data_IF_337064388902
#
_entry.id   IF_337064388902
#
_cell.length_a   1.000
_cell.length_b   1.000
_cell.length_c   1.000
_cell.angle_alpha   90.00
_cell.angle_beta   90.00
_cell.angle_gamma   90.00
#
_symmetry.space_group_name_H-M   'P 1'
#
loop_
_entity.id
_entity.type
_entity.pdbx_description
1 polymer ?
#
# COMPACT_ATOMS: atom_id res chain seq x y z
N UNK A 1 -16.26 4.71 -23.25
CA UNK A 1 -15.02 4.29 -22.01
C UNK A 1 -13.71 5.43 -22.05
N UNK A 2 -13.62 6.13 -21.00
CA UNK A 2 -12.42 7.33 -21.38
C UNK A 2 -11.28 6.90 -20.77
N UNK A 3 -10.01 6.87 -21.61
CA UNK A 3 -8.91 6.44 -21.34
C UNK A 3 -8.09 7.39 -19.72
N UNK A 4 -7.43 6.73 -19.08
CA UNK A 4 -6.69 6.88 -17.53
C UNK A 4 -5.48 8.12 -18.29
N UNK A 5 -5.50 9.22 -17.70
CA UNK A 5 -4.53 10.09 -17.92
C UNK A 5 -3.54 10.42 -16.60
N UNK A 6 -2.81 11.22 -16.84
CA UNK A 6 -1.92 11.24 -15.62
C UNK A 6 -2.16 12.58 -15.09
N UNK A 7 -3.36 12.62 -13.98
CA UNK A 7 -3.48 13.63 -13.26
C UNK A 7 -2.18 14.53 -11.97
N UNK A 8 -1.35 13.64 -11.27
CA UNK A 8 -0.20 14.42 -10.83
C UNK A 8 0.85 13.79 -10.56
N UNK A 9 1.90 14.03 -10.86
CA UNK A 9 2.92 13.34 -10.93
C UNK A 9 3.82 13.75 -9.11
N UNK A 10 4.07 13.00 -8.19
CA UNK A 10 4.66 13.83 -7.33
C UNK A 10 6.04 12.91 -6.76
N UNK A 11 6.85 13.79 -6.45
CA UNK A 11 8.06 13.23 -5.77
C UNK A 11 7.78 12.58 -4.34
N UNK A 12 8.30 11.23 -3.65
CA UNK A 12 8.29 10.85 -2.40
C UNK A 12 9.12 11.55 -1.65
N UNK A 13 8.50 12.18 -0.32
CA UNK A 13 9.39 13.31 0.18
C UNK A 13 10.22 11.67 1.34
N UNK A 14 11.15 12.21 1.75
CA UNK A 14 12.65 11.47 2.46
C UNK A 14 11.38 11.87 4.18
N UNK A 15 11.59 10.71 4.96
CA UNK A 15 10.78 10.47 6.25
C UNK A 15 11.42 9.62 6.97
N UNK A 16 11.34 9.53 8.31
CA UNK A 16 11.34 8.35 9.15
C UNK A 16 10.34 8.10 10.18
N UNK A 17 9.89 6.72 10.57
CA UNK A 17 9.14 6.44 11.26
C UNK A 17 9.53 5.18 11.95
N UNK A 18 8.52 4.40 13.22
CA UNK A 18 9.16 3.87 14.05
C UNK A 18 10.34 3.96 15.00
N UNK A 19 11.30 3.21 14.81
CA UNK A 19 12.72 3.43 15.75
C UNK A 19 13.62 3.92 15.06
N UNK A 20 13.23 5.10 13.85
CA UNK A 20 14.35 5.55 13.09
C UNK A 20 14.69 4.94 11.46
N UNK A 21 13.56 4.21 11.01
CA UNK A 21 13.40 3.97 10.06
C UNK A 21 13.53 5.13 8.62
N UNK A 22 14.12 4.65 7.85
CA UNK A 22 14.16 5.41 6.86
C UNK A 22 13.36 5.08 5.81
N UNK A 23 11.87 6.09 5.05
CA UNK A 23 11.69 5.64 4.27
C UNK A 23 11.04 6.92 3.14
N UNK A 24 10.86 7.04 2.19
CA UNK A 24 9.58 7.85 1.49
C UNK A 24 8.44 7.51 1.19
N UNK A 25 8.29 8.67 1.57
CA UNK A 25 6.64 8.71 1.79
C UNK A 25 5.76 9.41 0.54
N UNK A 26 4.97 8.95 0.32
CA UNK A 26 3.83 9.65 -1.32
C UNK A 26 3.09 10.41 -0.75
N UNK A 27 2.51 9.68 0.10
CA UNK A 27 0.93 9.61 0.54
C UNK A 27 1.13 10.08 1.77
N UNK A 28 -0.35 11.22 2.64
CA UNK A 28 0.33 11.70 3.72
C UNK A 28 1.47 12.57 4.34
N UNK A 29 1.33 13.02 2.96
CA UNK A 29 2.66 14.67 3.18
C UNK A 29 1.73 15.35 3.00
N UNK A 30 2.41 16.84 2.90
CA UNK A 30 1.95 18.17 2.41
C UNK A 30 1.88 18.41 1.09
N UNK A 31 2.39 17.11 0.11
CA UNK A 31 2.19 17.67 -1.01
C UNK A 31 0.85 16.69 -1.39
N UNK A 32 0.29 16.05 -0.53
CA UNK A 32 -1.09 14.99 -0.70
C UNK A 32 -1.33 14.33 0.29
N UNK A 33 -2.69 14.85 1.16
CA UNK A 33 -2.97 14.34 2.66
C UNK A 33 -2.91 13.01 2.70
N UNK A 34 -4.20 12.64 1.41
CA UNK A 34 -4.75 11.53 1.32
C UNK A 34 -5.57 11.57 -0.16
N UNK A 35 -5.47 10.23 -0.99
CA UNK A 35 -5.94 9.81 -2.31
C UNK A 35 -7.33 9.00 -1.62
N UNK A 36 -8.34 9.16 -1.18
CA UNK A 36 -9.80 8.24 -0.85
C UNK A 36 -9.53 7.34 -1.58
N UNK A 37 -9.68 5.99 -1.03
CA UNK A 37 -9.62 5.18 -0.03
C UNK A 37 -8.10 5.46 0.92
N UNK A 38 -6.77 5.57 0.15
CA UNK A 38 -5.75 5.83 0.12
C UNK A 38 -5.21 7.06 1.62
N UNK A 39 -4.60 6.46 2.59
CA UNK A 39 -4.25 7.32 3.41
C UNK A 39 -2.70 7.38 3.74
N UNK A 40 -2.05 6.65 3.77
CA UNK A 40 -0.60 7.05 3.24
C UNK A 40 0.17 5.76 2.57
N UNK A 41 1.46 6.16 1.81
CA UNK A 41 1.93 5.51 1.52
C UNK A 41 3.33 5.78 1.46
N UNK A 42 4.06 4.34 1.66
CA UNK A 42 5.70 4.32 2.25
C UNK A 42 6.16 3.24 1.87
N UNK A 43 7.84 4.16 0.85
CA UNK A 43 8.53 3.32 0.43
C UNK A 43 9.73 3.03 1.64
N UNK A 44 9.74 1.93 2.73
CA UNK A 44 10.83 1.89 3.09
C UNK A 44 11.81 0.61 2.48
N UNK A 45 13.37 1.01 2.27
CA UNK A 45 14.19 -0.13 1.73
C UNK A 45 15.54 0.72 1.98
N UNK A 46 16.75 -0.35 2.66
CA UNK A 46 18.05 0.31 2.34
C UNK A 46 18.98 -1.23 2.71
N UNK A 47 19.97 -0.94 2.26
CA UNK A 47 21.13 -1.82 2.06
C UNK A 47 22.22 -1.79 3.86
N UNK A 48 22.18 -0.41 4.27
CA UNK A 48 22.33 0.03 5.11
C UNK A 48 21.41 -0.24 6.79
N UNK A 49 21.71 -1.42 7.34
CA UNK A 49 21.38 -2.18 8.65
C UNK A 49 21.01 -0.84 9.79
N UNK A 50 21.32 0.15 9.88
CA UNK A 50 21.26 1.53 10.62
C UNK A 50 20.60 2.25 10.14
N UNK A 51 19.57 1.89 8.78
CA UNK A 51 18.80 2.61 8.14
C UNK A 51 17.11 2.00 8.77
N UNK A 52 17.29 1.05 9.25
CA UNK A 52 16.10 0.27 9.30
C UNK A 52 16.02 -0.75 10.49
N UNK A 53 16.76 -1.39 11.44
CA UNK A 53 17.30 -2.45 12.37
C UNK A 53 16.02 -1.92 13.29
N UNK A 54 16.06 -0.83 13.57
CA UNK A 54 15.39 -0.26 14.94
C UNK A 54 13.88 -0.67 14.69
N UNK A 55 13.25 -1.04 13.30
CA UNK A 55 12.23 -1.48 12.97
C UNK A 55 10.94 -0.39 13.55
N UNK A 56 9.43 -1.16 13.49
CA UNK A 56 8.35 -0.73 14.13
C UNK A 56 7.75 -1.36 15.37
N UNK A 57 8.79 -0.89 16.69
CA UNK A 57 8.42 -1.29 18.21
C UNK A 57 6.65 -1.78 18.37
N UNK A 58 6.00 -1.99 19.24
CA UNK A 58 4.74 -2.11 19.42
C UNK A 58 4.07 -0.55 19.18
N UNK A 59 3.11 -1.21 18.25
CA UNK A 59 1.84 0.60 18.37
C UNK A 59 0.79 0.23 18.11
N UNK A 60 -0.20 0.76 18.29
CA UNK A 60 -1.46 0.93 18.08
C UNK A 60 -1.91 1.16 17.03
N UNK A 61 -2.88 0.45 16.27
CA UNK A 61 -4.34 1.31 15.01
C UNK A 61 -5.24 1.20 15.28
N UNK A 62 -6.09 2.08 14.99
CA UNK A 62 -7.39 1.82 14.48
C UNK A 62 -8.33 2.51 13.55
N UNK A 63 -9.35 1.52 12.95
CA UNK A 63 -9.98 2.18 11.75
C UNK A 63 -9.58 2.48 10.38
N UNK A 64 -8.38 1.87 9.83
CA UNK A 64 -7.58 1.60 8.92
C UNK A 64 -7.44 0.61 8.73
N UNK A 65 -7.46 0.09 7.60
CA UNK A 65 -6.38 -1.54 6.53
C UNK A 65 -4.51 -0.93 6.79
N UNK A 66 -3.83 -1.65 7.34
CA UNK A 66 -2.50 -1.85 6.55
C UNK A 66 -2.19 -2.98 5.71
N UNK A 67 -1.48 -2.44 4.64
CA UNK A 67 -0.78 -3.72 3.77
C UNK A 67 0.83 -3.42 3.62
N UNK A 68 1.57 -4.37 4.49
CA UNK A 68 2.57 -4.46 3.96
C UNK A 68 3.24 -5.16 2.76
N UNK A 69 3.65 -5.05 1.94
CA UNK A 69 4.50 -5.41 0.82
C UNK A 69 6.27 -5.84 1.03
N UNK A 70 6.62 -7.08 1.20
CA UNK A 70 7.79 -7.36 1.33
C UNK A 70 8.36 -7.35 -0.64
N UNK A 71 9.54 -6.43 -1.11
CA UNK A 71 10.34 -6.59 -1.85
C UNK A 71 11.79 -7.54 -1.90
N UNK A 72 12.47 -7.60 -0.74
CA UNK A 72 13.36 -7.75 -0.27
C UNK A 72 13.45 -7.68 1.59
N UNK A 73 14.24 -8.82 1.95
CA UNK A 73 14.66 -8.86 3.45
C UNK A 73 13.73 -9.76 4.01
N UNK A 74 13.72 -9.96 5.65
CA UNK A 74 13.21 -10.63 6.17
C UNK A 74 11.89 -9.99 7.33
N UNK A 75 10.93 -9.83 7.79
CA UNK A 75 10.49 -8.90 8.52
C UNK A 75 9.20 -9.03 9.45
N UNK A 76 9.71 -9.65 10.27
CA UNK A 76 8.54 -10.02 11.61
C UNK A 76 7.52 -9.47 12.40
N UNK A 77 6.35 -9.91 12.00
CA UNK A 77 5.22 -9.07 12.55
C UNK A 77 4.63 -9.78 13.47
N UNK A 78 4.43 -8.91 15.28
CA UNK A 78 3.36 -9.68 16.08
C UNK A 78 2.49 -8.78 16.26
N UNK A 79 1.65 -9.47 16.65
CA UNK A 79 0.05 -8.29 17.24
C UNK A 79 -0.72 -8.88 18.44
N UNK A 80 -1.26 -7.90 19.11
CA UNK A 80 -2.33 -8.56 20.11
C UNK A 80 -3.21 -9.20 19.93
N UNK A 81 -3.66 -9.77 18.70
CA UNK A 81 -4.51 -10.79 18.47
C UNK A 81 -3.69 -12.22 18.54
N UNK A 82 -2.98 -12.29 18.58
CA UNK A 82 -2.27 -13.85 18.42
C UNK A 82 -1.49 -14.03 17.10
N UNK A 83 -1.56 -13.12 15.88
CA UNK A 83 -1.24 -12.77 14.83
C UNK A 83 0.31 -12.67 15.02
N UNK A 84 1.16 -13.80 14.10
CA UNK A 84 2.73 -13.62 14.14
C UNK A 84 3.14 -14.21 12.82
N UNK A 85 4.24 -13.73 12.40
CA UNK A 85 4.83 -14.45 10.98
C UNK A 85 5.58 -13.67 10.91
N UNK A 86 7.03 -13.89 9.69
CA UNK A 86 7.96 -13.55 9.46
C UNK A 86 7.75 -13.31 7.90
N UNK A 87 7.05 -12.43 7.24
CA UNK A 87 7.27 -11.85 5.68
C UNK A 87 8.89 -12.19 5.24
N UNK A 88 8.76 -12.40 4.01
CA UNK A 88 9.73 -12.69 3.00
C UNK A 88 9.22 -11.95 1.66
N UNK A 89 10.81 -11.82 1.20
CA UNK A 89 10.42 -10.79 -0.58
C UNK A 89 9.23 -11.68 -0.86
N UNK A 90 8.22 -10.58 -1.49
CA UNK A 90 6.88 -11.02 -2.25
C UNK A 90 5.86 -11.48 -1.62
N UNK A 91 6.13 -11.55 -0.08
CA UNK A 91 4.84 -11.69 0.91
C UNK A 91 4.32 -10.38 1.10
N UNK A 92 2.73 -10.74 1.55
CA UNK A 92 2.00 -9.80 1.90
C UNK A 92 1.50 -10.04 3.17
N UNK A 93 1.04 -8.72 3.79
CA UNK A 93 0.55 -9.06 5.05
C UNK A 93 -0.97 -7.77 5.08
N UNK A 94 -1.81 -8.04 5.48
CA UNK A 94 -3.27 -7.01 5.22
C UNK A 94 -3.60 -7.44 6.55
N UNK A 95 -3.78 -6.25 7.37
CA UNK A 95 -4.06 -6.04 8.79
C UNK A 95 -5.82 -5.09 8.62
N UNK A 96 -6.71 -5.59 9.11
CA UNK A 96 -7.97 -4.75 8.97
C UNK A 96 -7.91 -4.38 10.64
N UNK A 97 -7.57 -3.24 11.23
CA UNK A 97 -7.20 -2.69 12.46
C UNK A 97 -8.32 -2.86 13.18
N UNK A 98 -9.69 -2.41 12.43
CA UNK A 98 -11.11 -2.00 13.07
C UNK A 98 -11.46 -1.68 14.55
N UNK A 99 -11.83 -2.19 15.70
CA UNK A 99 -11.69 -1.62 16.75
C UNK A 99 -10.07 -1.51 17.85
N UNK A 100 -9.07 -1.72 17.15
CA UNK A 100 -8.10 -1.90 17.95
C UNK A 100 -6.90 -2.77 17.47
N UNK A 101 -5.97 -2.67 16.60
CA UNK A 101 -4.68 -3.74 17.09
C UNK A 101 -3.58 -2.99 17.65
N UNK A 102 -2.79 -3.53 18.76
CA UNK A 102 -1.49 -2.99 18.91
C UNK A 102 0.07 -4.45 18.36
N UNK A 103 0.45 -3.80 17.27
CA UNK A 103 1.59 -4.39 16.56
C UNK A 103 2.69 -4.45 16.69
N UNK A 104 3.77 -4.91 16.40
CA UNK A 104 4.89 -4.52 15.95
C UNK A 104 5.54 -5.31 14.56
N UNK A 105 6.80 -4.73 13.77
CA UNK A 105 7.24 -5.17 12.65
C UNK A 105 8.70 -4.75 13.31
N UNK A 106 8.97 -5.97 12.84
CA UNK A 106 10.96 -5.69 13.05
C UNK A 106 11.24 -6.45 11.76
N UNK A 107 12.70 -5.82 11.81
CA UNK A 107 13.41 -7.16 10.47
C UNK A 107 14.10 -8.24 11.59
N UNK A 108 14.09 -9.49 10.96
CA UNK A 108 14.29 -10.33 11.15
C UNK A 108 15.71 -11.14 10.58
N UNK A 109 16.07 -9.88 9.96
CA UNK A 109 17.38 -10.18 9.46
C UNK A 109 18.38 -9.76 10.22
N UNK A 110 20.10 -9.64 10.16
CA UNK A 110 20.96 -8.85 10.73
C UNK A 110 21.52 -8.25 9.95
N UNK A 111 21.60 -8.46 8.21
CA UNK A 111 22.57 -7.69 7.46
C UNK A 111 21.38 -7.71 5.96
N UNK A 112 21.84 -7.14 5.07
CA UNK A 112 21.56 -7.19 3.93
C UNK A 112 20.35 -5.92 3.65
N UNK A 113 19.94 -6.26 2.27
CA UNK A 113 18.27 -5.28 1.70
C UNK A 113 17.40 -5.54 2.42
N UNK A 114 16.91 -4.32 3.18
CA UNK A 114 15.36 -3.99 3.27
C UNK A 114 14.45 -3.84 2.37
N UNK A 115 13.58 -3.95 1.78
CA UNK A 115 13.17 -3.52 0.77
C UNK A 115 11.11 -3.46 1.16
N UNK A 116 10.48 -3.01 1.01
CA UNK A 116 8.99 -2.88 1.36
C UNK A 116 8.02 -1.72 1.05
N UNK A 117 6.92 -2.06 1.20
CA UNK A 117 6.15 -1.02 1.19
C UNK A 117 4.94 -1.26 2.29
N UNK A 118 4.61 0.35 2.58
CA UNK A 118 3.49 0.26 3.84
C UNK A 118 2.31 0.82 3.22
N UNK A 119 1.02 0.61 2.90
CA UNK A 119 -0.25 1.27 2.24
C UNK A 119 -1.46 1.04 3.01
N UNK A 120 -1.80 2.33 3.96
CA UNK A 120 -3.02 2.32 5.04
C UNK A 120 -4.12 2.74 3.86
N UNK A 121 -5.10 1.91 4.11
CA UNK A 121 -6.34 1.94 3.27
C UNK A 121 -7.22 2.41 4.19
N UNK A 122 -7.97 3.38 3.92
CA UNK A 122 -9.66 3.64 5.06
C UNK A 122 -10.34 2.34 4.68
N UNK A 123 -11.28 2.59 6.48
CA UNK A 123 -12.42 1.61 6.23
C UNK A 123 -13.45 2.52 6.40
N UNK A 124 -14.65 1.91 6.08
CA UNK A 124 -15.88 2.95 6.23
C UNK A 124 -16.54 2.49 7.76
N UNK A 125 -16.88 4.39 8.04
CA UNK A 125 -17.40 3.94 9.65
C UNK A 125 -18.01 3.11 10.41
N UNK A 126 -19.03 2.19 9.16
CA UNK A 126 -20.15 0.94 10.10
C UNK A 126 -18.73 -0.29 10.26
N UNK A 127 -17.41 -0.17 9.87
CA UNK A 127 -16.00 -1.16 9.98
C UNK A 127 -15.59 -0.62 10.57
N UNK A 128 -14.92 0.60 11.06
CA UNK A 128 -13.81 0.81 11.83
C UNK A 128 -14.15 0.50 13.41
N UNK A 129 -15.35 -0.26 13.74
CA UNK A 129 -15.41 -0.12 15.05
C UNK A 129 -15.54 -2.16 15.37
N UNK A 130 -15.69 -2.73 14.43
CA UNK A 130 -15.26 -4.39 13.99
C UNK A 130 -14.00 -5.19 14.43
N UNK A 131 -14.09 -6.14 14.86
CA UNK A 131 -13.18 -7.24 15.54
C UNK A 131 -12.32 -7.10 14.24
N UNK A 132 -10.41 -6.85 14.78
CA UNK A 132 -9.13 -6.72 14.12
C UNK A 132 -9.15 -8.44 13.18
N UNK A 133 -8.51 -8.19 11.85
CA UNK A 133 -8.31 -9.23 11.78
C UNK A 133 -6.86 -9.35 10.75
N UNK A 134 -6.10 -10.09 10.80
CA UNK A 134 -4.97 -10.58 10.29
C UNK A 134 -4.89 -11.76 9.23
N UNK A 135 -4.69 -11.11 7.89
CA UNK A 135 -4.41 -11.98 6.92
C UNK A 135 -2.96 -11.98 6.25
N UNK A 136 -1.97 -13.02 5.98
CA UNK A 136 -0.86 -13.30 5.77
C UNK A 136 -0.81 -14.07 4.40
N UNK A 137 -0.28 -13.66 3.74
CA UNK A 137 0.01 -14.35 2.01
C UNK A 137 1.02 -14.62 1.89
N UNK A 138 1.39 -15.68 1.80
CA UNK A 138 2.75 -16.08 0.90
C UNK A 138 2.87 -15.85 -0.54
N UNK A 139 4.22 -15.24 -1.12
CA UNK A 139 4.55 -15.19 -2.22
C UNK A 139 3.96 -15.99 -3.47
N UNK A 140 3.84 -17.64 -3.02
CA UNK A 140 3.57 -18.73 -3.79
C UNK A 140 2.12 -19.21 -3.62
N UNK A 141 1.40 -18.65 -2.70
CA UNK A 141 -0.54 -18.70 -2.90
C UNK A 141 -0.78 -17.41 -4.25
N UNK A 142 0.32 -16.42 -4.41
CA UNK A 142 -0.03 -15.42 -5.52
C UNK A 142 -0.42 -15.73 -6.53
N UNK A 143 -1.29 -15.47 -7.48
CA UNK A 143 -1.41 -15.79 -8.52
C UNK A 143 -0.80 -14.79 -9.43
N UNK A 144 0.27 -15.44 -10.76
CA UNK A 144 0.88 -14.42 -11.80
C UNK A 144 0.56 -14.55 -12.66
N UNK A 145 0.35 -13.73 -13.42
CA UNK A 145 0.12 -13.88 -15.16
C UNK A 145 2.09 -13.16 -15.70
N UNK A 146 2.03 -14.49 -16.74
CA UNK A 146 3.66 -13.91 -17.34
C UNK A 146 3.16 -14.37 -19.00
N UNK A 147 3.58 -13.19 -19.92
CA UNK A 147 3.22 -13.42 -21.36
C UNK A 147 4.76 -13.16 -21.96
N UNK A 148 5.89 -12.79 -21.13
CA UNK A 148 6.98 -13.08 -21.82
C UNK A 148 7.32 -11.52 -22.24
N UNK A 149 6.35 -10.66 -22.04
CA UNK A 149 6.23 -9.07 -22.49
C UNK A 149 6.10 -8.51 -20.63
N UNK A 150 5.55 -8.85 -20.26
CA UNK A 150 5.21 -8.73 -18.67
C UNK A 150 5.05 -9.97 -17.62
N UNK A 151 5.30 -9.41 -16.48
CA UNK A 151 5.14 -10.15 -15.31
C UNK A 151 4.25 -9.91 -14.49
N UNK A 152 2.56 -10.25 -14.19
CA UNK A 152 2.07 -9.19 -13.38
C UNK A 152 1.52 -10.37 -12.02
N UNK A 153 2.57 -9.91 -10.78
CA UNK A 153 1.92 -10.77 -9.57
C UNK A 153 0.80 -9.81 -8.89
N UNK A 154 -0.52 -10.74 -8.82
CA UNK A 154 -1.70 -9.88 -8.25
C UNK A 154 -2.22 -10.20 -7.01
N UNK A 155 -1.83 -9.22 -5.95
CA UNK A 155 -2.38 -9.57 -4.48
C UNK A 155 -3.65 -8.87 -4.45
N UNK A 156 -4.57 -8.15 -5.28
CA UNK A 156 -6.12 -8.05 -5.06
C UNK A 156 -6.54 -7.99 -6.69
N UNK A 157 -8.09 -8.06 -6.48
CA UNK A 157 -8.49 -7.94 -8.13
C UNK A 157 -7.77 -9.03 -9.04
N UNK A 158 -7.73 -8.95 -10.31
CA UNK A 158 -7.93 -9.85 -11.01
C UNK A 158 -7.31 -8.99 -12.26
N UNK A 159 -6.27 -9.77 -12.28
CA UNK A 159 -5.98 -9.66 -14.08
C UNK A 159 -5.55 -11.10 -15.27
N UNK A 160 -6.58 -10.61 -16.31
CA UNK A 160 -6.39 -12.04 -17.44
C UNK A 160 -6.64 -13.19 -16.29
N UNK A 161 -5.98 -14.38 -16.19
CA UNK A 161 -6.54 -15.62 -15.86
C UNK A 161 -5.98 -15.48 -14.04
N UNK A 162 -5.41 -14.84 -13.80
CA UNK A 162 -4.75 -14.61 -12.76
C UNK A 162 -5.82 -13.83 -11.37
N UNK A 163 -5.95 -14.28 -10.21
CA UNK A 163 -6.52 -13.76 -9.17
C UNK A 163 -6.21 -13.52 -7.76
N UNK A 164 -6.33 -12.49 -7.44
CA UNK A 164 -5.24 -12.28 -6.15
C UNK A 164 -6.55 -12.93 -4.83
N UNK A 165 -5.54 -13.28 -3.77
CA UNK A 165 -5.94 -14.08 -2.58
C UNK A 165 -7.14 -12.97 -1.90
N UNK A 166 -6.65 -11.50 -1.73
CA UNK A 166 -7.31 -11.04 -0.76
C UNK A 166 -9.10 -10.56 -1.69
N UNK A 167 -10.11 -10.52 -0.78
CA UNK A 167 -11.04 -10.76 -0.73
C UNK A 167 -12.29 -10.18 -0.43
N UNK A 168 -13.32 -9.44 -0.59
CA UNK A 168 -14.02 -8.86 0.16
C UNK A 168 -14.27 -7.43 1.36
N UNK A 169 -13.29 -6.87 0.56
CA UNK A 169 -13.12 -5.76 0.61
C UNK A 169 -14.13 -4.87 0.62
N UNK A 170 -14.46 -3.23 1.10
CA UNK A 170 -15.35 -2.42 1.01
C UNK A 170 -14.82 -1.46 -0.19
N UNK A 171 -13.94 -1.01 -0.46
CA UNK A 171 -13.01 -0.45 -1.44
C UNK A 171 -12.49 -0.90 -2.53
N UNK A 172 -13.10 -2.62 -2.67
CA UNK A 172 -12.70 -3.48 -4.06
C UNK A 172 -11.61 -3.21 -4.42
N UNK A 173 -10.41 -3.45 -3.86
CA UNK A 173 -8.80 -3.00 -4.01
C UNK A 173 -8.62 -3.54 -5.58
N UNK A 174 -7.66 -2.98 -6.24
CA UNK A 174 -6.70 -3.57 -7.16
C UNK A 174 -5.50 -3.09 -6.92
N UNK A 175 -4.52 -4.39 -6.24
CA UNK A 175 -3.56 -3.86 -6.01
C UNK A 175 -2.49 -4.96 -6.93
N UNK A 176 -1.68 -4.87 -8.39
CA UNK A 176 -0.36 -5.50 -8.80
C UNK A 176 0.93 -4.79 -8.72
N UNK A 177 1.80 -5.97 -8.63
CA UNK A 177 3.14 -5.77 -9.28
C UNK A 177 3.16 -6.25 -9.98
N UNK A 178 3.68 -4.80 -11.10
CA UNK A 178 3.95 -5.55 -12.63
C UNK A 178 5.86 -4.93 -12.82
N UNK A 179 5.95 -5.43 -13.34
CA UNK A 179 7.24 -5.91 -14.03
C UNK A 179 7.05 -6.14 -15.44
N UNK A 180 7.25 -5.18 -16.64
CA UNK A 180 7.35 -4.72 -17.74
C UNK A 180 8.60 -4.69 -18.62
N UNK A 181 8.85 -5.29 -19.55
CA UNK A 181 9.64 -5.37 -20.50
C UNK A 181 9.69 -4.33 -21.13
N UNK A 182 11.05 -3.33 -21.57
CA UNK A 182 11.16 -2.47 -22.49
C UNK A 182 10.52 -2.45 -23.67
N UNK A 183 9.91 -1.15 -23.81
CA UNK A 183 9.38 -1.08 -24.95
C UNK A 183 7.97 -1.95 -25.47
N UNK A 184 7.29 -2.42 -24.08
CA UNK A 184 6.24 -3.02 -24.40
C UNK A 184 4.67 -2.12 -23.47
N UNK A 185 4.03 -3.18 -23.64
CA UNK A 185 2.83 -1.96 -22.70
C UNK A 185 2.00 -2.99 -22.12
N UNK A 186 1.29 -2.52 -20.83
CA UNK A 186 0.88 -2.93 -19.82
C UNK A 186 -0.47 -2.16 -20.07
N UNK A 187 -1.59 -2.78 -20.60
CA UNK A 187 -3.41 -2.14 -20.41
C UNK A 187 -4.41 -3.29 -19.91
N UNK A 188 -4.83 -2.11 -18.81
CA UNK A 188 -5.86 -2.79 -18.39
C UNK A 188 -6.82 -2.15 -17.94
N UNK A 189 -8.33 -2.49 -18.07
CA UNK A 189 -9.80 -1.73 -17.18
C UNK A 189 -9.81 -1.76 -15.87
N UNK A 190 -10.17 -0.62 -15.45
CA UNK A 190 -10.28 -0.58 -14.40
C UNK A 190 -11.79 0.45 -13.91
N UNK A 191 -12.74 -0.11 -12.85
CA UNK A 191 -13.48 1.21 -12.67
C UNK A 191 -13.28 2.46 -12.48
N UNK A 192 -14.13 3.27 -13.53
CA UNK A 192 -14.65 4.67 -13.60
C UNK A 192 -14.66 5.04 -12.55
N UNK A 193 -15.53 4.55 -11.19
CA UNK A 193 -15.66 4.99 -9.95
C UNK A 193 -14.03 4.82 -9.23
N UNK A 194 -13.00 4.12 -9.79
CA UNK A 194 -12.18 3.93 -8.34
C UNK A 194 -10.62 5.24 -8.41
N UNK A 195 -10.68 5.61 -7.78
CA UNK A 195 -9.22 6.47 -7.60
C UNK A 195 -7.89 5.30 -7.39
N UNK A 196 -7.00 5.69 -8.62
CA UNK A 196 -6.22 4.77 -8.83
C UNK A 196 -4.35 5.94 -8.92
N UNK A 197 -3.34 4.96 -8.77
CA UNK A 197 -2.49 5.35 -8.84
C UNK A 197 -1.45 4.38 -8.97
N UNK A 198 -0.43 4.53 -9.47
CA UNK A 198 1.17 3.76 -10.11
C UNK A 198 2.21 4.63 -8.98
N UNK A 199 3.10 3.61 -8.38
CA UNK A 199 4.14 3.73 -7.88
C UNK A 199 5.11 3.36 -8.83
N UNK A 200 5.65 4.10 -9.43
CA UNK A 200 6.88 3.00 -9.90
C UNK A 200 8.49 3.17 -9.42
N UNK A 201 8.50 1.58 -9.21
CA UNK A 201 9.88 1.15 -8.43
C UNK A 201 11.16 1.65 -9.32
N UNK A 202 11.38 1.01 -10.42
CA UNK A 202 12.15 0.73 -11.02
C UNK A 202 11.70 1.19 -12.89
N UNK A 203 13.07 2.19 -13.21
CA UNK A 203 12.86 2.39 -14.49
C UNK A 203 12.20 4.01 -15.05
N UNK A 204 11.26 3.73 -16.25
CA UNK A 204 10.76 4.60 -17.22
C UNK A 204 9.82 4.43 -17.84
N UNK A 205 8.30 5.14 -17.29
CA UNK A 205 6.91 4.48 -18.33
C UNK A 205 6.58 6.28 -18.55
N UNK A 206 5.67 5.67 -19.35
CA UNK A 206 4.98 6.66 -19.99
C UNK A 206 3.09 6.17 -19.81
N UNK A 207 2.38 7.16 -19.16
CA UNK A 207 0.75 6.88 -19.20
C UNK A 207 0.12 7.18 -19.58
N UNK A 208 -1.20 6.54 -20.08
CA UNK A 208 -1.67 7.67 -21.11
C UNK A 208 -1.49 7.74 -22.82
N UNK A 209 -2.39 8.55 -23.22
CA UNK A 209 -2.05 8.94 -24.82
C UNK A 209 -1.02 10.08 -24.68
N UNK A 210 -0.63 10.87 -24.24
CA UNK A 210 0.35 12.39 -24.03
C UNK A 210 1.55 12.27 -23.95
N UNK A 211 2.40 12.44 -24.85
CA UNK A 211 3.79 12.42 -24.97
C UNK A 211 4.55 12.91 -24.14
N UNK A 212 4.05 13.58 -22.76
CA UNK A 212 5.06 14.37 -22.36
C UNK A 212 4.99 14.13 -20.94
N UNK A 213 4.23 12.89 -20.41
CA UNK A 213 4.11 11.92 -19.64
C UNK A 213 5.08 11.12 -19.03
N UNK A 214 6.04 10.76 -19.48
CA UNK A 214 7.86 10.40 -18.94
C UNK A 214 8.18 10.28 -17.36
N UNK A 215 7.91 9.54 -16.97
CA UNK A 215 8.49 9.55 -15.53
C UNK A 215 9.07 8.28 -15.05
N UNK A 216 10.12 8.56 -14.05
CA UNK A 216 11.37 7.73 -13.67
C UNK A 216 11.02 7.17 -12.18
N UNK A 217 11.84 6.29 -11.78
CA UNK A 217 11.94 5.55 -10.76
C UNK A 217 11.41 6.48 -9.78
N UNK A 218 11.23 5.92 -8.30
CA UNK A 218 11.08 6.21 -6.91
C UNK A 218 9.90 7.75 -7.42
N UNK A 219 9.01 6.93 -8.13
CA UNK A 219 7.73 8.57 -8.51
C UNK A 219 6.60 7.48 -8.02
N UNK A 220 5.38 8.29 -7.26
CA UNK A 220 4.21 8.27 -7.11
C UNK A 220 3.03 9.27 -8.38
N UNK A 221 2.01 8.14 -9.24
CA UNK A 221 1.48 8.81 -10.33
C UNK A 221 -0.10 8.64 -9.38
N UNK A 222 -0.78 9.74 -9.81
CA UNK A 222 -2.16 9.88 -9.29
C UNK A 222 -2.77 9.72 -10.60
N UNK A 223 -3.90 9.12 -11.04
CA UNK A 223 -4.30 9.27 -12.68
C UNK A 223 -5.67 9.58 -12.10
N UNK A 224 -5.94 10.18 -13.30
CA UNK A 224 -7.09 10.36 -13.85
C UNK A 224 -8.21 9.53 -13.30
N UNK A 225 -9.94 9.69 -13.23
CA UNK A 225 -10.77 8.56 -12.99
C UNK A 225 -10.90 8.21 -14.82
N UNK A 226 -10.91 6.67 -15.04
CA UNK A 226 -11.59 6.41 -16.31
C UNK A 226 -11.38 4.75 -16.24
N UNK A 227 -11.35 4.16 -17.63
CA UNK A 227 -12.01 2.49 -17.51
C UNK A 227 -10.06 2.30 -18.88
N UNK A 228 -9.69 3.23 -19.45
CA UNK A 228 -8.38 1.81 -20.02
C UNK A 228 -7.38 2.76 -19.80
N UNK A 229 -6.69 1.88 -18.70
CA UNK A 229 -5.54 2.42 -18.36
C UNK A 229 -4.61 1.71 -19.64
N UNK A 230 -3.54 2.50 -19.80
CA UNK A 230 -1.92 2.17 -21.05
C UNK A 230 -0.83 2.78 -20.02
N UNK A 231 -0.18 1.71 -19.71
CA UNK A 231 0.94 2.41 -19.58
C UNK A 231 2.40 1.34 -20.62
N UNK A 232 3.14 2.23 -21.20
CA UNK A 232 4.30 1.72 -22.11
C UNK A 232 5.35 1.66 -21.13
N UNK A 233 6.34 1.08 -21.41
CA UNK A 233 8.19 1.32 -20.59
C UNK A 233 8.95 1.56 -21.65
N UNK A 234 9.40 2.92 -21.33
CA UNK A 234 11.24 3.12 -22.04
C UNK A 234 12.31 2.62 -22.11
N UNK A 235 12.24 1.78 -20.66
CA UNK A 235 12.98 1.00 -20.04
C UNK A 235 12.41 -0.35 -19.88
N UNK A 236 12.91 -1.10 -19.16
CA UNK A 236 12.51 -2.25 -18.40
C UNK A 236 12.42 -1.72 -17.00
N UNK A 237 10.50 -1.52 -16.55
CA UNK A 237 10.04 -1.40 -15.58
C UNK A 237 9.57 -2.14 -14.40
N UNK A 238 9.47 -2.22 -13.39
CA UNK A 238 8.64 -2.14 -12.33
C UNK A 238 8.00 -1.18 -11.75
N UNK A 239 6.71 -1.29 -11.42
CA UNK A 239 5.45 -0.84 -10.74
C UNK A 239 4.43 -1.17 -9.93
N UNK A 240 4.22 -1.05 -9.06
CA UNK A 240 2.64 -1.28 -8.16
C UNK A 240 1.47 0.04 -8.86
N UNK A 241 0.73 -1.02 -9.32
CA UNK A 241 -0.59 -0.31 -9.93
C UNK A 241 -1.97 -0.34 -8.52
N UNK A 242 -1.95 0.55 -8.00
CA UNK A 242 -3.55 0.09 -6.74
C UNK A 242 -4.28 1.22 -7.29
N UNK A 243 -5.25 0.63 -6.85
CA UNK A 243 -6.62 1.47 -7.27
C UNK A 243 -8.07 1.02 -6.26
N UNK A 244 -8.69 1.71 -6.52
CA UNK A 244 -10.24 1.16 -5.15
C UNK A 244 -10.93 2.44 -5.04
N UNK A 245 -12.19 1.42 -4.50
CA UNK A 245 -13.34 2.25 -4.50
C UNK A 245 -13.75 3.80 -3.20
N UNK A 246 -13.39 4.76 -3.73
CA UNK A 246 -13.70 5.93 -2.64
C UNK A 246 -14.90 5.58 -1.77
N UNK A 247 -14.68 5.95 -0.64
CA UNK A 247 -15.45 5.63 0.57
C UNK A 247 -16.30 7.08 0.96
N UNK A 248 -15.70 8.34 0.53
CA UNK A 248 -16.50 9.55 0.51
C UNK A 248 -17.06 10.00 1.93
N UNK A 249 -16.26 9.17 2.86
CA UNK A 249 -16.68 9.79 4.23
C UNK A 249 -15.95 10.81 4.64
N UNK A 250 -16.21 11.56 6.08
CA UNK A 250 -15.03 12.79 6.62
C UNK A 250 -14.08 11.92 7.36
N UNK A 251 -12.98 12.49 7.15
CA UNK A 251 -11.50 11.94 7.96
C UNK A 251 -11.48 12.55 8.84
N UNK A 252 -11.26 11.75 9.94
CA UNK A 252 -9.95 12.59 11.57
C UNK A 252 -8.92 11.65 11.72
N UNK A 253 -7.77 12.49 11.60
CA UNK A 253 -6.87 11.54 11.80
C UNK A 253 -6.20 12.21 13.49
N UNK A 254 -5.68 11.20 14.02
CA UNK A 254 -4.94 11.43 15.15
C UNK A 254 -3.85 10.45 15.61
N UNK A 255 -2.20 11.07 14.82
CA UNK A 255 -1.57 9.72 15.15
C UNK A 255 -1.49 8.57 14.06
N UNK A 256 -1.75 7.11 14.94
CA UNK A 256 -1.89 5.73 14.52
C UNK A 256 -3.56 5.52 14.17
N UNK A 257 -4.42 6.32 14.31
CA UNK A 257 -5.90 6.34 14.67
C UNK A 257 -6.46 7.30 13.12
N UNK A 258 -7.69 6.89 12.83
CA UNK A 258 -8.11 7.03 11.73
C UNK A 258 -9.75 6.87 11.89
N UNK A 259 -10.16 8.10 12.26
CA UNK A 259 -11.97 7.76 12.34
C UNK A 259 -12.70 8.99 11.79
N UNK A 260 -13.97 9.01 12.32
CA UNK A 260 -14.77 10.10 11.22
C UNK A 260 -14.66 11.34 12.17
N UNK A 261 -14.94 11.27 13.06
CA UNK A 261 -14.80 12.69 14.25
C UNK A 261 -13.62 12.74 14.94
N UNK A 262 -13.61 13.78 15.33
CA UNK A 262 -12.33 14.41 16.19
C UNK A 262 -13.01 13.55 17.84
N UNK A 263 -14.48 13.36 18.03
CA UNK A 263 -14.39 12.90 19.44
C UNK A 263 -14.35 11.26 19.52
N UNK A 264 -13.90 10.73 18.15
CA UNK A 264 -13.73 9.05 18.31
C UNK A 264 -12.31 9.09 18.12
N UNK A 265 -11.56 10.32 17.97
CA UNK A 265 -10.05 10.06 18.21
C UNK A 265 -9.75 10.12 19.78
N UNK A 266 -10.36 11.05 20.12
CA UNK A 266 -10.12 11.33 21.76
C UNK A 266 -10.13 10.06 22.14
N UNK A 267 -11.84 9.07 21.75
CA UNK A 267 -11.93 8.20 22.60
C UNK A 267 -10.86 7.41 21.99
N UNK A 268 -10.47 6.81 21.23
CA UNK A 268 -9.12 6.27 20.78
C UNK A 268 -8.32 6.11 21.46
N UNK A 269 -7.72 7.47 22.14
CA UNK A 269 -7.13 7.88 22.69
C UNK A 269 -7.08 7.65 24.34
N UNK A 270 -8.21 8.15 24.18
CA UNK A 270 -8.12 7.46 26.02
C UNK A 270 -8.57 6.21 26.45
N UNK A 271 -8.88 5.26 25.09
CA UNK A 271 -8.77 3.31 24.95
C UNK A 271 -7.60 2.95 25.19
N UNK A 272 -6.25 3.94 24.48
CA UNK A 272 -5.39 3.49 24.15
C UNK A 272 -4.77 3.51 26.01
N UNK A 273 -4.79 4.74 26.47
CA UNK A 273 -4.32 4.78 27.56
C UNK A 273 -4.98 3.94 29.06
N UNK A 274 -5.92 3.83 29.17
CA UNK A 274 -6.74 2.96 29.85
C UNK A 274 -6.76 1.65 29.60
N UNK A 275 -5.93 1.07 28.71
CA UNK A 275 -5.31 -0.71 28.78
C UNK A 275 -6.87 -1.00 27.82
N UNK A 276 -7.77 -0.36 27.52
CA UNK A 276 -9.16 -1.21 27.32
C UNK A 276 -9.20 -0.73 25.75
N UNK A 277 -8.14 -0.77 24.62
CA UNK A 277 -8.22 -0.08 23.33
C UNK A 277 -8.25 -1.54 22.81
N UNK A 278 -7.56 -2.67 23.00
CA UNK A 278 -7.90 -3.84 22.29
C UNK A 278 -8.93 -4.97 22.98
N UNK A 279 -9.90 -5.26 22.10
CA UNK A 279 -11.07 -5.89 22.87
C UNK A 279 -10.95 -7.88 22.15
#
# INVERSE_FOLDING_TARGET
MNNIEVEKIIEPVAASDGAGVKLKRSIGTHLIDYHDPFLMLDEFGSENKDDYIGGFPPHPHRGIETVTYMLAGDFEHKDSTGGEGIMTAGDVQWMKTGSGIIHSEMPAMKEGKLHGFQLWVNMPAKLKMTKPEYIYIDADKMSTHKDGDKTVKVIAGKFQDAEGPVKGHNVEPVYFDVDLAKGKEFNFELPSTHNSLIYLIEGEIKVGNQDHNTVKDSTLIILTRGEKLKVFSSTKAKFLLISGKPIGEPIARGGPFVMNTKAEILQAVQDYHNDTFVK
#
